data_IF_661632977703
#
_entry.id   IF_661632977703
#
_cell.length_a   1.000
_cell.length_b   1.000
_cell.length_c   1.000
_cell.angle_alpha   90.00
_cell.angle_beta   90.00
_cell.angle_gamma   90.00
#
_symmetry.space_group_name_H-M   'P 1'
#
loop_
_entity.id
_entity.type
_entity.pdbx_description
1 polymer ?
#
# COMPACT_ATOMS: atom_id res chain seq x y z
N UNK A 1 0.17 23.27 17.82
CA UNK A 1 -0.78 23.33 17.38
C UNK A 1 -1.66 22.31 17.78
N UNK A 2 -2.97 23.00 18.41
CA UNK A 2 -3.61 22.09 19.36
C UNK A 2 -4.41 20.89 18.39
N UNK A 3 -4.98 20.20 19.60
CA UNK A 3 -5.87 18.80 18.55
C UNK A 3 -7.12 19.71 18.10
N UNK A 4 -8.00 20.48 18.49
CA UNK A 4 -8.99 21.51 17.78
C UNK A 4 -7.86 22.05 16.48
N UNK A 5 -7.17 22.63 16.10
CA UNK A 5 -6.84 23.10 14.71
C UNK A 5 -6.00 21.95 13.98
N UNK A 6 -5.72 21.11 14.40
CA UNK A 6 -5.67 19.63 14.01
C UNK A 6 -6.82 19.24 12.95
N UNK A 7 -7.93 19.12 13.85
CA UNK A 7 -8.81 18.74 13.25
C UNK A 7 -9.73 20.01 12.31
N UNK A 8 -9.61 20.78 12.78
CA UNK A 8 -10.17 22.01 11.64
C UNK A 8 -8.99 22.01 10.25
N UNK A 9 -8.34 21.83 10.71
CA UNK A 9 -6.64 22.07 9.22
C UNK A 9 -7.11 20.38 8.01
N UNK A 10 -7.34 19.15 8.82
CA UNK A 10 -8.12 17.94 8.07
C UNK A 10 -9.44 18.32 7.97
N UNK A 11 -10.68 18.98 8.24
CA UNK A 11 -11.60 19.36 7.80
C UNK A 11 -11.48 20.06 6.54
N UNK A 12 -10.78 21.11 6.54
CA UNK A 12 -10.48 22.54 5.46
C UNK A 12 -10.05 21.45 4.43
N UNK A 13 -8.83 20.48 4.67
CA UNK A 13 -8.38 19.74 3.63
C UNK A 13 -9.32 18.90 2.88
N UNK A 14 -10.37 17.77 4.00
CA UNK A 14 -11.13 16.96 3.42
C UNK A 14 -12.06 17.84 2.58
N UNK A 15 -12.34 19.07 2.68
CA UNK A 15 -13.13 19.85 1.89
C UNK A 15 -12.42 20.31 0.32
N UNK A 16 -11.35 20.12 0.47
CA UNK A 16 -10.68 20.85 -0.88
C UNK A 16 -10.49 19.98 -1.93
N UNK A 17 -10.68 20.79 -2.92
CA UNK A 17 -10.63 20.07 -4.33
C UNK A 17 -9.58 18.95 -4.81
N UNK A 18 -9.47 17.95 -5.17
CA UNK A 18 -8.21 17.07 -5.88
C UNK A 18 -7.76 17.90 -7.04
N UNK A 19 -6.37 17.78 -6.98
CA UNK A 19 -5.29 18.24 -8.07
C UNK A 19 -6.07 17.24 -9.36
N UNK A 20 -5.86 18.19 -10.54
CA UNK A 20 -6.74 17.86 -12.08
C UNK A 20 -5.75 16.14 -11.89
N UNK A 21 -6.58 15.07 -12.80
CA UNK A 21 -5.99 13.92 -12.89
C UNK A 21 -5.94 13.91 -14.15
N UNK A 22 -4.77 13.10 -15.11
CA UNK A 22 -5.21 13.07 -16.23
C UNK A 22 -5.59 11.63 -16.71
N UNK A 23 -5.63 11.45 -18.03
CA UNK A 23 -6.12 9.97 -18.71
C UNK A 23 -4.72 9.24 -18.21
N UNK A 24 -3.34 10.01 -19.01
CA UNK A 24 -1.99 9.45 -18.80
C UNK A 24 -1.77 8.83 -17.79
N UNK A 25 -1.72 9.52 -16.45
CA UNK A 25 -1.83 9.39 -15.48
C UNK A 25 -2.62 7.82 -14.94
N UNK A 26 -3.84 7.68 -14.91
CA UNK A 26 -4.55 6.51 -15.02
C UNK A 26 -3.78 5.30 -15.63
N UNK A 27 -3.76 5.67 -16.76
CA UNK A 27 -3.19 4.81 -17.97
C UNK A 27 -1.99 4.32 -17.31
N UNK A 28 -0.95 5.13 -16.60
CA UNK A 28 0.97 5.07 -16.30
C UNK A 28 0.33 3.92 -15.14
N UNK A 29 -0.46 4.42 -13.86
CA UNK A 29 -0.84 3.77 -12.67
C UNK A 29 -1.59 2.37 -13.33
N UNK A 30 -2.29 2.10 -14.08
CA UNK A 30 -3.01 0.20 -14.50
C UNK A 30 -1.47 -0.11 -15.46
N UNK A 31 -1.05 0.58 -15.81
CA UNK A 31 0.68 -0.44 -16.50
C UNK A 31 1.61 -0.90 -15.26
N UNK A 32 1.72 0.33 -14.51
CA UNK A 32 2.41 -0.34 -13.46
C UNK A 32 2.06 -1.35 -12.47
N UNK A 33 0.78 -1.14 -12.29
CA UNK A 33 -0.45 -2.50 -11.43
C UNK A 33 0.07 -3.87 -12.05
N UNK A 34 -0.30 -3.76 -13.45
CA UNK A 34 -0.65 -4.59 -14.28
C UNK A 34 1.33 -5.07 -14.54
N UNK A 35 2.21 -4.43 -14.65
CA UNK A 35 3.48 -4.87 -14.68
C UNK A 35 3.65 -5.37 -12.62
N UNK A 36 3.44 -4.92 -12.11
CA UNK A 36 3.88 -5.52 -10.89
C UNK A 36 3.08 -7.11 -10.56
N UNK A 37 1.83 -6.92 -11.07
CA UNK A 37 1.64 -8.55 -10.72
C UNK A 37 1.81 -9.68 -11.71
N UNK A 38 2.22 -9.09 -12.92
CA UNK A 38 3.11 -9.29 -13.73
C UNK A 38 4.55 -9.90 -13.11
N UNK A 39 5.00 -9.18 -12.50
CA UNK A 39 6.53 -9.82 -11.93
C UNK A 39 5.90 -10.63 -10.97
N UNK A 40 5.05 -10.47 -9.73
CA UNK A 40 5.06 -11.18 -8.85
C UNK A 40 4.17 -12.74 -9.46
N UNK A 41 3.46 -13.18 -10.34
CA UNK A 41 2.68 -14.36 -10.64
C UNK A 41 3.52 -14.45 -11.68
N UNK A 42 4.08 -14.09 -12.95
CA UNK A 42 4.18 -14.77 -13.87
C UNK A 42 6.08 -14.89 -14.30
N UNK A 43 6.60 -14.26 -12.98
CA UNK A 43 8.29 -14.19 -13.34
C UNK A 43 8.84 -15.53 -12.38
N UNK A 44 10.12 -16.27 -12.85
CA UNK A 44 10.59 -16.74 -11.60
C UNK A 44 10.94 -16.35 -10.43
N UNK A 45 11.41 -14.84 -10.65
CA UNK A 45 12.16 -14.29 -9.40
C UNK A 45 11.21 -13.66 -8.53
N UNK A 46 9.78 -13.27 -8.89
CA UNK A 46 9.20 -12.76 -8.57
C UNK A 46 9.17 -11.80 -7.42
N UNK A 47 10.30 -10.78 -8.30
CA UNK A 47 11.02 -9.27 -7.55
C UNK A 47 10.63 -8.16 -8.36
N UNK A 48 10.01 -6.92 -8.10
CA UNK A 48 10.43 -5.92 -8.80
C UNK A 48 11.24 -5.21 -8.17
N UNK A 49 12.22 -5.57 -9.00
CA UNK A 49 14.08 -4.59 -9.14
C UNK A 49 14.01 -3.28 -8.13
N UNK A 50 13.18 -2.47 -8.85
CA UNK A 50 13.38 -1.10 -7.76
C UNK A 50 12.56 -1.03 -6.58
N UNK A 51 11.34 -1.76 -6.50
CA UNK A 51 10.40 -1.60 -5.43
C UNK A 51 11.00 -2.89 -3.94
N UNK A 52 10.92 -3.59 -4.67
CA UNK A 52 11.24 -4.69 -3.66
C UNK A 52 12.81 -5.00 -2.87
N UNK A 53 13.94 -3.72 -3.39
CA UNK A 53 15.02 -3.74 -3.35
C UNK A 53 15.46 -2.58 -2.58
N UNK A 54 14.24 -1.68 -2.51
CA UNK A 54 13.68 -0.49 -1.58
C UNK A 54 13.24 -0.43 -0.39
N UNK A 55 11.91 -1.73 -0.60
CA UNK A 55 11.46 -2.21 0.86
C UNK A 55 12.21 -3.34 1.35
N UNK A 56 12.62 -4.01 0.96
CA UNK A 56 14.35 -4.76 2.03
C UNK A 56 15.29 -3.97 2.37
N UNK A 57 15.54 -2.53 2.41
CA UNK A 57 16.24 -1.76 2.98
C UNK A 57 15.51 -1.38 3.72
N UNK A 58 13.99 -1.03 3.81
CA UNK A 58 13.29 0.17 4.81
C UNK A 58 13.18 -1.56 5.81
N UNK A 59 13.10 -2.34 5.30
CA UNK A 59 12.58 -4.12 6.08
C UNK A 59 14.06 -4.05 7.19
N UNK A 60 14.83 -3.93 6.55
CA UNK A 60 16.29 -4.36 7.45
C UNK A 60 16.71 -2.94 8.63
N UNK A 61 16.23 -1.61 8.03
CA UNK A 61 16.38 -0.56 8.67
C UNK A 61 15.15 -0.98 10.21
N UNK A 62 14.05 -1.54 9.91
CA UNK A 62 13.16 -1.14 11.08
C UNK A 62 13.54 -2.21 12.18
N UNK A 63 14.37 -3.33 11.55
CA UNK A 63 14.66 -4.26 13.11
C UNK A 63 15.41 -3.78 14.11
N UNK A 64 16.49 -2.80 13.59
CA UNK A 64 17.59 -2.45 14.45
C UNK A 64 16.60 -1.09 15.53
N UNK A 65 15.45 -0.03 14.85
CA UNK A 65 15.08 0.61 15.48
C UNK A 65 13.94 0.39 16.62
N UNK A 66 13.02 -0.60 15.98
CA UNK A 66 12.10 -1.50 16.98
C UNK A 66 12.89 -2.30 18.41
N UNK A 67 14.13 -2.93 17.70
CA UNK A 67 14.77 -3.66 18.63
C UNK A 67 15.23 -2.82 19.82
N UNK A 68 15.87 -1.64 19.47
CA UNK A 68 16.54 -0.47 20.51
C UNK A 68 14.91 0.03 21.16
N UNK A 69 13.79 0.47 20.54
CA UNK A 69 12.57 1.30 21.54
C UNK A 69 11.68 0.20 22.33
N UNK A 70 11.62 -1.41 21.70
CA UNK A 70 11.27 -1.79 22.54
C UNK A 70 12.18 -3.89 22.03
N UNK A 71 12.38 -4.21 23.31
CA UNK A 71 13.39 -5.32 23.61
C UNK A 71 12.44 -6.48 23.45
N UNK A 72 13.22 -7.27 22.21
CA UNK A 72 12.12 -8.57 22.04
C UNK A 72 11.54 -8.67 20.74
N UNK A 73 11.10 -7.17 20.14
CA UNK A 73 10.21 -6.53 18.87
C UNK A 73 10.95 -6.49 17.83
N UNK A 74 12.13 -7.04 17.68
CA UNK A 74 13.11 -6.44 16.29
C UNK A 74 12.55 -7.40 15.30
N UNK A 75 12.07 -8.37 15.26
CA UNK A 75 11.44 -9.34 14.47
C UNK A 75 10.17 -8.36 13.13
N UNK A 76 9.82 -7.61 14.25
CA UNK A 76 8.19 -6.94 13.88
C UNK A 76 9.10 -5.94 13.34
N UNK A 77 9.96 -5.39 13.56
CA UNK A 77 10.43 -4.13 12.93
C UNK A 77 10.44 -4.16 11.13
N UNK A 78 10.74 -4.68 10.58
CA UNK A 78 11.15 -4.88 9.30
C UNK A 78 9.67 -5.02 8.70
N UNK A 79 8.77 -5.63 8.45
CA UNK A 79 7.34 -5.63 8.28
C UNK A 79 7.07 -4.05 8.37
N UNK A 80 6.93 -4.04 10.11
CA UNK A 80 6.53 -2.77 10.18
C UNK A 80 6.73 -1.62 9.31
N UNK A 81 8.15 -1.39 9.13
CA UNK A 81 8.26 -0.30 8.46
C UNK A 81 8.04 0.03 7.14
N UNK A 82 8.31 -1.65 6.24
CA UNK A 82 8.07 -1.62 5.32
C UNK A 82 6.68 -1.75 4.90
N UNK A 83 5.33 -1.35 5.63
CA UNK A 83 4.31 -0.89 5.54
C UNK A 83 3.73 0.27 6.30
N UNK A 84 4.16 0.64 7.05
CA UNK A 84 4.41 2.31 7.43
C UNK A 84 4.73 3.25 6.41
N UNK A 85 6.36 3.19 5.56
CA UNK A 85 6.73 4.41 4.91
C UNK A 85 5.53 4.35 3.56
N UNK A 86 5.37 3.69 2.93
CA UNK A 86 3.79 3.66 2.11
C UNK A 86 2.95 4.10 2.58
N UNK A 87 2.47 3.98 3.76
CA UNK A 87 1.31 4.42 4.50
C UNK A 87 1.38 5.92 4.72
N UNK A 88 2.47 6.59 5.16
CA UNK A 88 3.19 7.63 5.79
C UNK A 88 2.74 8.59 4.31
N UNK A 89 3.34 8.54 3.04
CA UNK A 89 3.39 8.83 1.46
C UNK A 89 1.97 9.05 1.12
N UNK A 90 1.07 7.95 1.61
CA UNK A 90 -0.30 7.94 1.15
C UNK A 90 -1.15 9.43 2.25
N UNK A 91 -0.74 8.90 3.45
CA UNK A 91 -1.40 9.90 4.42
C UNK A 91 -0.59 11.78 3.52
N UNK A 92 0.40 11.68 3.24
CA UNK A 92 0.94 12.71 2.94
C UNK A 92 0.58 13.39 1.57
N UNK A 93 0.33 12.86 1.00
CA UNK A 93 -0.10 12.89 -0.63
C UNK A 93 -2.11 13.05 -0.61
N UNK A 94 -2.20 12.15 0.54
CA UNK A 94 -4.10 12.67 0.57
C UNK A 94 -4.02 14.08 1.12
N UNK A 95 -3.18 14.16 1.95
CA UNK A 95 -3.31 15.95 2.51
C UNK A 95 -2.87 16.83 1.69
N UNK A 96 -2.35 16.72 0.54
CA UNK A 96 -2.10 17.44 -0.73
C UNK A 96 -3.15 17.70 -1.61
N UNK A 97 -3.63 16.84 -1.58
CA UNK A 97 -4.99 16.34 -2.41
C UNK A 97 -4.35 15.78 -3.48
N UNK A 98 -3.57 14.91 -3.67
CA UNK A 98 -2.37 14.82 -4.58
C UNK A 98 -3.19 13.50 -5.33
N UNK A 99 -3.92 12.94 -5.91
CA UNK A 99 -5.20 11.69 -6.40
C UNK A 99 -3.79 10.76 -7.11
N UNK A 100 -2.88 11.31 -7.68
CA UNK A 100 -1.94 10.11 -8.76
C UNK A 100 -0.74 9.62 -6.96
N UNK A 101 -0.54 10.69 -6.56
CA UNK A 101 0.54 10.10 -5.40
C UNK A 101 -0.03 9.46 -4.35
N UNK A 102 -1.30 9.70 -4.33
CA UNK A 102 -2.06 8.38 -3.33
C UNK A 102 -2.07 7.37 -3.73
N UNK A 103 -2.57 7.03 -5.00
CA UNK A 103 -2.95 5.71 -5.79
C UNK A 103 -1.77 5.03 -5.55
N UNK A 104 -0.69 5.70 -5.95
CA UNK A 104 0.54 5.23 -6.21
C UNK A 104 1.08 4.86 -4.51
N UNK A 105 1.00 5.61 -3.57
CA UNK A 105 1.65 4.97 -2.07
C UNK A 105 0.81 4.14 -1.97
N UNK A 106 -0.32 4.00 -2.58
CA UNK A 106 -1.10 2.67 -1.55
C UNK A 106 -0.71 1.40 -3.02
N UNK A 107 -0.68 1.86 -4.08
CA UNK A 107 0.25 0.88 -4.96
C UNK A 107 1.37 0.29 -4.22
N UNK A 108 2.07 1.07 -4.06
CA UNK A 108 2.91 0.24 -2.95
C UNK A 108 2.82 -0.24 -1.87
N UNK A 109 2.35 0.38 -1.28
CA UNK A 109 1.75 -0.44 -0.40
C UNK A 109 1.22 -1.62 -0.29
N UNK A 110 0.10 -1.97 -1.37
CA UNK A 110 -0.45 -3.44 -1.75
C UNK A 110 0.56 -4.28 -2.19
N UNK A 111 1.96 -3.66 -3.05
CA UNK A 111 2.85 -4.40 -3.22
C UNK A 111 3.64 -5.18 -2.16
N UNK A 112 3.98 -4.53 -1.65
CA UNK A 112 4.82 -4.89 0.02
C UNK A 112 3.90 -6.12 0.37
N UNK A 113 2.61 -6.09 0.42
CA UNK A 113 2.00 -7.28 1.08
C UNK A 113 2.21 -8.48 -0.33
N UNK A 114 2.39 -7.84 -1.29
CA UNK A 114 2.08 -9.33 -2.23
C UNK A 114 3.66 -9.81 -1.61
N UNK A 115 4.77 -8.85 -1.59
CA UNK A 115 6.11 -9.09 -1.10
C UNK A 115 6.28 -10.20 0.19
N UNK A 116 5.31 -9.05 1.30
CA UNK A 116 5.28 -10.11 2.71
C UNK A 116 4.72 -11.22 2.60
N UNK A 117 3.57 -11.59 2.00
CA UNK A 117 2.86 -13.03 1.32
C UNK A 117 3.98 -13.94 0.93
N UNK A 118 4.95 -13.56 0.14
CA UNK A 118 6.13 -14.00 -0.50
C UNK A 118 6.45 -15.17 0.79
N UNK A 119 7.38 -13.77 1.55
CA UNK A 119 7.86 -14.49 2.51
C UNK A 119 7.21 -15.64 3.79
N UNK A 120 6.20 -15.10 3.56
CA UNK A 120 5.08 -15.79 4.69
C UNK A 120 4.81 -17.21 4.43
N UNK A 121 5.40 -17.52 3.19
CA UNK A 121 4.57 -18.81 2.42
C UNK A 121 6.12 -19.94 2.44
N UNK A 122 6.95 -18.86 2.82
CA UNK A 122 8.45 -19.41 2.45
C UNK A 122 8.76 -19.66 4.46
N UNK A 123 8.23 -19.51 5.45
CA UNK A 123 8.34 -19.53 7.04
C UNK A 123 8.42 -21.11 7.17
N UNK A 124 7.98 -22.16 6.47
CA UNK A 124 8.88 -23.31 6.82
C UNK A 124 10.02 -24.02 5.40
N UNK A 125 9.78 -23.68 4.46
CA UNK A 125 10.26 -23.59 3.39
C UNK A 125 11.63 -23.53 3.40
N UNK A 126 11.95 -22.24 3.75
CA UNK A 126 13.30 -21.58 3.90
C UNK A 126 14.21 -21.83 2.25
N UNK A 127 13.31 -21.22 1.24
CA UNK A 127 13.78 -21.59 -0.26
C UNK A 127 14.05 -20.26 -0.97
N UNK A 128 14.02 -19.54 0.04
CA UNK A 128 14.09 -17.89 -0.30
C UNK A 128 15.82 -17.29 0.33
N UNK A 129 16.37 -16.68 -0.52
CA UNK A 129 17.60 -16.63 0.05
C UNK A 129 17.42 -15.38 1.27
N UNK A 130 18.10 -15.13 2.56
CA UNK A 130 18.26 -14.43 3.21
C UNK A 130 19.10 -13.36 2.91
N UNK A 131 18.94 -11.79 2.64
CA UNK A 131 19.37 -11.25 2.37
C UNK A 131 19.67 -9.86 3.54
N UNK A 132 20.92 -10.33 4.61
CA UNK A 132 21.58 -9.55 5.79
C UNK A 132 21.40 -10.63 7.03
N UNK A 133 21.56 -11.74 6.52
CA UNK A 133 22.46 -12.66 7.12
C UNK A 133 21.73 -13.14 8.35
N UNK A 134 20.56 -12.60 8.71
CA UNK A 134 19.62 -12.74 10.15
C UNK A 134 18.59 -14.02 10.01
N UNK A 135 17.96 -14.57 10.94
CA UNK A 135 16.74 -15.75 11.10
C UNK A 135 15.78 -15.34 10.40
N UNK A 136 14.94 -16.71 9.26
CA UNK A 136 13.70 -15.94 8.74
C UNK A 136 12.62 -15.23 9.46
N UNK A 137 12.70 -14.12 9.76
CA UNK A 137 11.48 -13.67 10.57
C UNK A 137 10.08 -13.79 10.46
N UNK A 138 9.56 -14.55 9.38
CA UNK A 138 8.41 -14.94 9.59
C UNK A 138 8.14 -16.26 10.26
N UNK A 139 9.22 -17.57 9.90
CA UNK A 139 9.09 -18.30 10.82
C UNK A 139 9.23 -18.37 12.18
N UNK A 140 9.70 -17.26 12.75
CA UNK A 140 10.16 -16.95 13.93
C UNK A 140 8.99 -16.15 14.49
N UNK A 141 8.14 -15.48 13.86
CA UNK A 141 7.12 -14.98 14.32
C UNK A 141 5.43 -15.64 14.11
N UNK A 142 5.32 -16.61 13.35
CA UNK A 142 4.54 -17.55 13.07
C UNK A 142 4.42 -18.73 14.20
N UNK A 143 6.06 -18.92 14.73
CA UNK A 143 5.86 -19.73 16.08
C UNK A 143 5.83 -18.88 17.31
N UNK A 144 5.88 -17.96 17.47
CA UNK A 144 5.46 -16.94 18.37
C UNK A 144 4.02 -17.08 18.96
N UNK A 145 3.25 -17.26 17.52
CA UNK A 145 1.97 -16.88 17.19
C UNK A 145 1.51 -18.30 17.03
N UNK A 146 2.13 -19.58 17.34
CA UNK A 146 1.58 -20.89 17.32
C UNK A 146 0.85 -21.20 15.58
N UNK A 147 0.86 -20.25 14.79
CA UNK A 147 0.30 -20.28 13.43
C UNK A 147 0.92 -21.02 12.55
N UNK A 148 2.19 -21.25 12.76
CA UNK A 148 3.36 -21.50 11.51
C UNK A 148 3.07 -23.13 10.23
N UNK A 149 2.04 -23.93 10.59
CA UNK A 149 1.33 -24.66 10.03
C UNK A 149 0.33 -23.76 9.20
N UNK A 150 0.37 -23.01 9.52
CA UNK A 150 -1.07 -21.84 8.59
C UNK A 150 -0.38 -20.76 7.60
N UNK A 151 0.88 -20.77 7.26
CA UNK A 151 1.87 -20.17 6.81
C UNK A 151 1.69 -19.84 5.46
N UNK A 152 1.32 -21.39 4.63
CA UNK A 152 0.89 -20.78 3.34
C UNK A 152 -0.72 -20.41 2.95
N UNK A 153 -1.56 -20.53 4.39
CA UNK A 153 -2.52 -19.55 3.69
C UNK A 153 -2.97 -18.32 4.44
N UNK A 154 -2.34 -17.95 5.26
CA UNK A 154 -2.19 -16.76 5.58
C UNK A 154 -1.12 -15.87 4.73
N UNK A 155 -0.48 -16.37 3.78
CA UNK A 155 0.11 -15.68 2.93
C UNK A 155 -0.41 -15.45 1.83
N UNK A 156 -1.81 -16.44 1.23
CA UNK A 156 -2.65 -16.23 0.28
C UNK A 156 -3.73 -15.19 0.62
N UNK A 157 -3.96 -15.22 2.01
CA UNK A 157 -4.46 -13.91 2.30
C UNK A 157 -3.70 -12.39 2.26
N UNK A 158 -2.78 -12.30 3.06
CA UNK A 158 -2.39 -11.45 2.74
C UNK A 158 -2.25 -10.86 1.22
N UNK A 159 -1.73 -12.19 0.17
CA UNK A 159 -1.69 -11.63 -1.14
C UNK A 159 -2.60 -10.73 -1.30
N UNK A 160 -3.73 -11.67 -1.81
CA UNK A 160 -4.97 -11.09 -1.74
C UNK A 160 -5.44 -10.08 -1.07
N UNK A 161 -5.44 -9.45 -0.51
CA UNK A 161 -5.54 -7.88 0.39
C UNK A 161 -4.48 -7.22 -0.86
N UNK A 162 -3.21 -7.55 -0.54
CA UNK A 162 -2.44 -6.70 -1.36
C UNK A 162 -3.27 -6.22 -2.78
N UNK A 163 -3.23 -7.93 -3.55
CA UNK A 163 -3.90 -7.00 -4.68
C UNK A 163 -5.60 -6.38 -4.66
N UNK A 164 -6.06 -7.03 -3.49
CA UNK A 164 -7.24 -5.64 -3.35
C UNK A 164 -7.15 -4.13 -2.94
N UNK A 165 -6.13 -3.90 -2.43
CA UNK A 165 -5.23 -2.73 -2.13
C UNK A 165 -5.23 -1.96 -3.51
N UNK A 166 -4.33 -2.36 -4.46
CA UNK A 166 -3.93 -2.24 -5.76
C UNK A 166 -4.79 -1.96 -7.00
N UNK A 167 -5.74 -2.41 -6.78
CA UNK A 167 -7.42 -2.67 -7.35
C UNK A 167 -8.03 -1.58 -7.32
N UNK A 168 -8.16 -1.32 -5.40
CA UNK A 168 -9.00 -0.50 -5.22
C UNK A 168 -8.29 1.15 -5.55
N UNK A 169 -6.97 1.59 -5.16
CA UNK A 169 -6.01 2.28 -5.77
C UNK A 169 -6.16 2.90 -7.55
N UNK A 170 -6.29 1.95 -7.96
CA UNK A 170 -6.36 2.35 -9.81
C UNK A 170 -7.84 2.72 -10.09
N UNK A 171 -9.14 1.48 -9.42
CA UNK A 171 -10.48 2.09 -9.70
C UNK A 171 -10.79 3.41 -9.09
N UNK A 172 -10.32 3.40 -8.02
CA UNK A 172 -10.65 5.41 -7.37
C UNK A 172 -9.53 6.12 -8.03
N UNK A 173 -8.69 5.73 -8.49
CA UNK A 173 -8.07 7.28 -9.87
C UNK A 173 -9.15 7.25 -10.52
N UNK A 174 -9.20 6.07 -11.72
CA UNK A 174 -10.14 6.31 -12.60
C UNK A 174 -11.33 7.00 -12.33
N UNK A 175 -12.17 6.51 -11.05
CA UNK A 175 -13.68 6.92 -11.05
C UNK A 175 -13.25 8.83 -10.68
N UNK A 176 -11.72 9.19 -10.41
CA UNK A 176 -11.67 10.51 -9.99
C UNK A 176 -11.40 11.24 -11.13
N UNK A 177 -10.72 10.66 -11.99
CA UNK A 177 -10.79 11.16 -13.45
C UNK A 177 -12.08 10.85 -13.93
N UNK A 178 -12.91 10.25 -14.32
CA UNK A 178 -14.17 10.14 -14.52
C UNK A 178 -14.98 11.21 -14.47
N UNK A 179 -15.15 11.27 -12.96
CA UNK A 179 -15.91 12.27 -12.37
C UNK A 179 -15.92 13.93 -12.58
N UNK A 180 -13.87 14.21 -13.10
CA UNK A 180 -13.36 15.22 -13.43
C UNK A 180 -14.04 15.85 -14.90
N UNK A 181 -14.51 14.82 -15.82
CA UNK A 181 -14.51 15.01 -17.01
C UNK A 181 -16.03 15.60 -17.44
N UNK A 182 -16.89 15.56 -16.38
CA UNK A 182 -18.45 15.68 -16.66
C UNK A 182 -18.75 17.03 -16.71
N UNK A 183 -19.49 17.82 -17.77
CA UNK A 183 -19.49 19.05 -17.19
C UNK A 183 -20.29 19.95 -16.31
N UNK A 184 -19.84 21.05 -15.48
CA UNK A 184 -20.63 21.49 -14.45
C UNK A 184 -21.84 21.36 -15.03
N UNK A 185 -22.60 21.82 -16.13
CA UNK A 185 -23.69 21.87 -16.51
C UNK A 185 -25.01 20.62 -16.10
N UNK A 186 -24.32 19.37 -16.38
CA UNK A 186 -24.93 18.18 -15.51
C UNK A 186 -25.20 18.28 -14.31
N UNK A 187 -24.22 18.44 -13.43
CA UNK A 187 -24.29 18.40 -11.92
C UNK A 187 -25.60 19.50 -11.45
N UNK A 188 -25.48 21.10 -11.76
CA UNK A 188 -26.51 22.06 -11.41
C UNK A 188 -27.84 21.69 -11.82
N UNK A 189 -28.43 21.01 -13.06
CA UNK A 189 -29.60 20.16 -13.61
C UNK A 189 -30.04 18.98 -12.48
N UNK A 190 -29.07 18.69 -12.32
CA UNK A 190 -29.14 17.39 -11.47
C UNK A 190 -29.72 17.74 -9.89
N UNK A 191 -28.92 19.02 -9.23
CA UNK A 191 -29.21 19.38 -8.00
C UNK A 191 -31.07 20.58 -8.16
N UNK A 192 -30.56 20.70 -9.14
CA UNK A 192 -32.02 21.38 -9.09
C UNK A 192 -33.32 20.94 -9.10
N UNK A 193 -33.39 19.92 -9.75
CA UNK A 193 -34.31 18.58 -10.53
C UNK A 193 -35.10 18.54 -9.31
N UNK A 194 -34.26 18.21 -8.49
CA UNK A 194 -34.65 17.31 -6.98
C UNK A 194 -35.58 18.06 -5.94
N UNK A 195 -35.64 19.29 -6.17
CA UNK A 195 -36.06 20.09 -5.16
C UNK A 195 -37.38 20.79 -5.51
N UNK A 196 -38.24 19.84 -6.17
CA UNK A 196 -39.74 20.20 -7.09
C UNK A 196 -40.46 18.63 -6.81
N UNK A 197 -40.74 18.45 -5.57
CA UNK A 197 -41.82 17.77 -5.30
C UNK A 197 -42.02 17.88 -4.19
#
# INVERSE_FOLDING_TARGET
>A
MSLEENLESWRETASADWRPITGAAVIGLALLVGYIVWQHYFTPDRWVFLLDNTNLAIHEAGHPIVGVLVPGWAVYGGTLFQLLFPAMFAGHFWRQRHGLGWSVALVWFGENLLNIGRYMADARAHELPLVGGGDHDWTEIFNRWGVLSGDTGIAGATRLIGLCVMLYALFWLWKRWRSARVPSTARLIRRSGGDRS
#
